data_IF_973243339981
#
_entry.id   IF_973243339981
#
_cell.length_a   1.000
_cell.length_b   1.000
_cell.length_c   1.000
_cell.angle_alpha   90.00
_cell.angle_beta   90.00
_cell.angle_gamma   90.00
#
_symmetry.space_group_name_H-M   'P 1'
#
loop_
_entity.id
_entity.type
_entity.pdbx_description
1 polymer ?
#
# COMPACT_ATOMS: atom_id res chain seq x y z
N UNK A 1 -6.21 9.89 -21.68
CA UNK A 1 -5.21 9.70 -20.74
C UNK A 1 -5.62 9.55 -19.34
N UNK A 2 -5.33 9.01 -18.81
CA UNK A 2 -5.66 8.57 -17.50
C UNK A 2 -4.84 9.00 -16.57
N UNK A 3 -2.81 8.42 -16.87
CA UNK A 3 -1.64 8.47 -15.49
C UNK A 3 -0.69 8.27 -16.80
N UNK A 4 0.52 9.10 -16.43
CA UNK A 4 1.46 9.25 -17.29
C UNK A 4 2.99 8.91 -16.18
N UNK A 5 3.96 8.60 -16.98
CA UNK A 5 4.77 8.13 -16.55
C UNK A 5 6.14 8.50 -16.89
N UNK A 6 7.11 8.71 -15.90
CA UNK A 6 8.17 9.14 -16.32
C UNK A 6 9.68 9.09 -15.70
N UNK A 7 9.66 7.68 -14.63
CA UNK A 7 10.44 7.75 -13.55
C UNK A 7 11.12 6.35 -14.11
N UNK A 8 10.62 5.43 -13.74
CA UNK A 8 10.52 3.85 -14.32
C UNK A 8 10.79 3.54 -15.89
N UNK A 9 9.49 4.31 -16.48
CA UNK A 9 9.24 3.78 -18.04
C UNK A 9 8.75 5.42 -18.33
N UNK A 10 8.68 5.47 -19.89
CA UNK A 10 8.45 6.92 -20.25
C UNK A 10 6.84 6.29 -21.13
N UNK A 11 5.80 6.94 -20.83
CA UNK A 11 4.61 6.42 -21.41
C UNK A 11 3.08 6.82 -20.43
N UNK A 12 2.26 6.22 -20.76
CA UNK A 12 0.97 7.09 -20.41
C UNK A 12 -0.05 5.80 -20.32
N UNK A 13 -1.05 5.78 -19.71
CA UNK A 13 -2.36 4.97 -19.72
C UNK A 13 -3.44 5.45 -20.34
N UNK A 14 -4.24 5.00 -20.91
CA UNK A 14 -5.37 5.62 -21.49
C UNK A 14 -6.47 4.65 -21.84
N UNK A 15 -7.78 5.03 -21.72
CA UNK A 15 -8.81 4.60 -22.58
C UNK A 15 -8.90 4.60 -23.54
N UNK A 16 -8.84 3.61 -24.59
CA UNK A 16 -8.86 3.66 -26.38
C UNK A 16 -9.73 2.30 -26.80
N UNK A 17 -10.16 2.57 -28.01
CA UNK A 17 -10.19 1.12 -28.71
C UNK A 17 -9.31 0.58 -28.93
N UNK A 18 -9.77 -1.01 -29.27
CA UNK A 18 -8.56 -1.86 -29.76
C UNK A 18 -8.15 -1.28 -31.18
N UNK A 19 -8.82 -0.69 -31.80
CA UNK A 19 -8.36 -0.13 -33.03
C UNK A 19 -7.29 1.06 -33.24
N UNK A 20 -7.86 1.95 -32.43
CA UNK A 20 -6.96 3.02 -31.88
C UNK A 20 -5.40 2.25 -31.28
N UNK A 21 -5.68 1.55 -29.98
CA UNK A 21 -4.44 0.65 -29.56
C UNK A 21 -3.46 0.07 -30.73
N UNK A 22 -4.42 -0.71 -31.57
CA UNK A 22 -3.33 -1.25 -32.68
C UNK A 22 -2.72 -0.18 -33.80
N UNK A 23 -3.36 0.95 -34.06
CA UNK A 23 -2.70 2.13 -34.65
C UNK A 23 -1.30 2.68 -34.05
N UNK A 24 -1.47 2.87 -32.05
CA UNK A 24 -0.61 3.21 -31.77
C UNK A 24 0.59 2.13 -31.38
N UNK A 25 0.60 0.87 -31.84
CA UNK A 25 2.20 0.18 -31.77
C UNK A 25 2.77 0.45 -32.89
N UNK A 26 2.10 1.09 -34.13
CA UNK A 26 3.09 1.38 -34.65
C UNK A 26 3.68 2.81 -35.19
N UNK A 27 3.47 3.60 -33.78
CA UNK A 27 3.79 4.93 -33.82
C UNK A 27 5.07 5.01 -33.69
N UNK A 28 5.90 5.80 -34.26
CA UNK A 28 7.32 5.93 -33.71
C UNK A 28 7.59 6.70 -32.27
N UNK A 29 8.54 5.72 -31.28
CA UNK A 29 8.66 5.84 -30.06
C UNK A 29 7.53 5.10 -29.18
N UNK A 30 6.47 4.24 -29.65
CA UNK A 30 5.66 3.51 -28.87
C UNK A 30 6.63 2.11 -28.63
N UNK A 31 7.14 1.45 -27.71
CA UNK A 31 7.96 0.43 -27.23
C UNK A 31 6.86 -0.62 -27.70
N UNK A 32 5.87 -0.97 -26.45
CA UNK A 32 4.86 -1.62 -26.45
C UNK A 32 3.63 -1.03 -26.04
N UNK A 33 2.30 -1.97 -26.62
CA UNK A 33 1.17 -1.41 -25.84
C UNK A 33 0.23 -2.98 -25.16
N UNK A 34 0.22 -3.03 -23.85
CA UNK A 34 -0.22 -3.61 -23.18
C UNK A 34 -1.72 -3.65 -22.88
N UNK A 35 -2.49 -4.33 -22.83
CA UNK A 35 -3.83 -4.55 -22.44
C UNK A 35 -3.77 -4.19 -20.82
N UNK A 36 -4.91 -3.79 -20.50
CA UNK A 36 -5.02 -3.51 -18.37
C UNK A 36 -5.84 -4.58 -18.21
N UNK A 37 -5.30 -5.36 -16.91
CA UNK A 37 -5.86 -6.72 -16.78
C UNK A 37 -6.08 -6.42 -15.25
N UNK A 38 -7.10 -6.86 -14.63
CA UNK A 38 -7.55 -6.89 -13.22
C UNK A 38 -6.87 -7.99 -12.56
N UNK A 39 -6.60 -7.96 -11.33
CA UNK A 39 -5.92 -8.62 -10.76
C UNK A 39 -6.69 -8.98 -9.18
N UNK A 40 -7.02 -9.76 -8.43
CA UNK A 40 -7.58 -10.17 -7.38
C UNK A 40 -6.39 -9.93 -6.01
N UNK A 41 -6.76 -9.16 -4.81
CA UNK A 41 -5.47 -10.05 -3.57
C UNK A 41 -5.78 -11.08 -3.22
N UNK A 42 -4.19 -10.79 -2.92
CA UNK A 42 -4.36 -12.64 -2.22
C UNK A 42 -3.52 -12.67 -1.25
N UNK A 43 -4.07 -12.78 -0.27
CA UNK A 43 -3.24 -13.42 1.55
C UNK A 43 -3.01 -14.48 1.82
N UNK A 44 -1.74 -15.45 2.41
CA UNK A 44 -2.19 -16.39 2.98
C UNK A 44 -0.89 -16.16 4.36
N UNK A 45 -1.84 -16.70 5.47
CA UNK A 45 -1.30 -16.66 6.54
C UNK A 45 0.33 -17.02 7.03
N UNK A 46 1.28 -15.98 7.44
CA UNK A 46 2.61 -16.43 7.25
C UNK A 46 3.42 -16.02 8.82
N UNK A 47 3.19 -15.12 9.92
CA UNK A 47 4.22 -15.12 10.53
C UNK A 47 4.47 -16.30 11.14
N UNK A 48 3.61 -16.68 12.01
CA UNK A 48 4.02 -18.24 12.96
C UNK A 48 3.98 -19.38 11.92
N UNK A 49 3.88 -19.25 10.71
CA UNK A 49 3.95 -20.69 9.37
C UNK A 49 5.23 -21.08 9.64
N UNK A 50 6.06 -19.23 8.91
CA UNK A 50 7.41 -19.42 9.20
C UNK A 50 8.71 -19.79 9.99
N UNK A 51 8.17 -20.07 10.99
CA UNK A 51 8.75 -20.23 12.35
C UNK A 51 10.06 -18.97 13.37
N UNK A 52 9.28 -17.98 12.68
CA UNK A 52 10.39 -16.66 12.51
C UNK A 52 10.27 -16.21 14.30
N UNK A 53 9.72 -16.79 15.43
CA UNK A 53 9.94 -16.80 16.68
C UNK A 53 10.83 -17.19 17.65
N UNK A 54 11.44 -16.49 18.67
CA UNK A 54 12.55 -16.97 19.39
C UNK A 54 13.71 -17.23 19.19
N UNK A 55 14.49 -18.12 19.70
CA UNK A 55 16.19 -18.29 18.92
C UNK A 55 16.51 -17.93 17.25
N UNK A 56 15.21 -17.78 16.53
CA UNK A 56 15.62 -17.42 15.35
C UNK A 56 15.61 -16.28 15.10
N UNK A 57 15.11 -15.39 16.12
CA UNK A 57 14.78 -13.62 16.21
C UNK A 57 16.22 -13.22 15.54
N UNK A 58 17.54 -13.69 15.71
CA UNK A 58 18.86 -13.37 15.16
C UNK A 58 19.33 -13.78 13.55
N UNK A 59 18.20 -14.01 12.62
CA UNK A 59 17.90 -13.33 11.45
C UNK A 59 17.91 -12.53 10.81
N UNK A 60 16.53 -11.61 11.88
CA UNK A 60 16.52 -10.26 11.21
C UNK A 60 17.68 -9.25 11.17
N UNK A 61 17.93 -8.47 10.75
CA UNK A 61 18.88 -7.46 10.84
C UNK A 61 18.96 -6.56 11.67
N UNK A 62 19.89 -6.35 12.82
CA UNK A 62 19.48 -5.11 13.81
C UNK A 62 18.54 -4.09 13.82
N UNK A 63 17.96 -3.59 14.73
CA UNK A 63 16.60 -2.75 14.32
C UNK A 63 17.03 -1.08 13.71
N UNK A 64 18.18 -0.96 14.26
CA UNK A 64 18.76 0.40 13.65
C UNK A 64 19.52 0.50 12.04
N UNK A 65 19.38 -0.68 11.50
CA UNK A 65 19.39 -1.15 10.43
C UNK A 65 18.51 -0.97 8.97
N UNK A 66 17.20 -1.26 9.86
CA UNK A 66 15.87 -1.37 9.24
C UNK A 66 15.00 0.36 9.34
N UNK A 67 15.26 0.85 10.32
CA UNK A 67 14.64 2.33 10.36
C UNK A 67 14.60 2.94 9.48
N UNK A 68 15.72 2.70 7.95
CA UNK A 68 15.83 3.75 6.64
C UNK A 68 14.70 2.78 5.54
N UNK A 69 14.03 2.05 6.08
CA UNK A 69 13.93 0.89 5.32
C UNK A 69 12.49 1.73 4.83
N UNK A 70 11.88 1.67 3.87
CA UNK A 70 10.37 1.71 3.11
C UNK A 70 9.65 0.46 2.64
N UNK A 71 8.85 -0.13 3.34
CA UNK A 71 8.01 -0.72 2.59
C UNK A 71 6.75 -0.89 1.84
N UNK A 72 6.77 -0.57 0.65
CA UNK A 72 5.58 0.14 -0.21
C UNK A 72 4.66 -1.29 -0.58
N UNK A 73 3.14 -0.65 -0.25
CA UNK A 73 2.46 -1.97 -0.02
C UNK A 73 1.26 -1.56 -1.49
N UNK A 74 1.24 -2.13 -2.15
CA UNK A 74 0.10 -2.18 -3.32
C UNK A 74 -1.29 -3.06 -2.83
N UNK A 75 -2.13 -2.11 -2.28
CA UNK A 75 -3.22 -3.01 -1.93
C UNK A 75 -4.48 -1.99 -1.52
N UNK A 76 -5.60 -2.49 -0.86
CA UNK A 76 -6.97 -2.08 -0.45
C UNK A 76 -6.79 -0.28 0.27
N UNK A 77 -5.76 0.25 0.39
CA UNK A 77 -5.37 1.29 1.26
C UNK A 77 -5.13 0.82 2.65
N UNK A 78 -5.15 1.96 3.73
CA UNK A 78 -4.80 1.84 5.02
C UNK A 78 -5.49 2.14 6.09
N UNK A 79 -5.78 2.29 6.99
CA UNK A 79 -6.27 2.05 8.11
C UNK A 79 -5.36 3.13 9.42
N UNK A 80 -4.92 4.57 9.35
CA UNK A 80 -3.81 4.96 9.57
C UNK A 80 -4.15 4.95 11.53
N UNK A 81 -5.64 5.31 11.89
CA UNK A 81 -5.25 5.16 13.33
C UNK A 81 -5.27 3.90 13.84
N UNK A 82 -4.52 2.74 13.53
CA UNK A 82 -4.14 1.38 14.24
C UNK A 82 -3.29 2.08 14.96
N UNK A 83 -2.81 1.38 16.08
CA UNK A 83 -1.76 1.31 16.92
C UNK A 83 0.10 0.67 16.01
N UNK A 84 -1.07 -0.50 15.36
CA UNK A 84 0.29 -1.04 14.56
C UNK A 84 0.99 0.31 13.35
N UNK A 85 0.22 1.57 13.45
CA UNK A 85 1.42 2.71 12.97
C UNK A 85 1.47 4.02 13.56
N UNK A 86 1.47 3.34 14.67
CA UNK A 86 2.25 3.72 16.07
C UNK A 86 3.58 4.11 15.93
N UNK A 87 4.02 5.52 16.01
CA UNK A 87 5.70 5.68 15.25
C UNK A 87 6.88 6.14 16.84
N UNK A 88 6.22 6.15 17.73
CA UNK A 88 7.35 6.06 18.99
C UNK A 88 8.15 5.22 18.71
N UNK A 89 9.74 6.03 19.06
CA UNK A 89 10.70 5.22 19.09
C UNK A 89 11.50 5.25 17.78
N UNK A 90 10.76 5.88 16.58
CA UNK A 90 11.03 6.11 15.20
C UNK A 90 11.70 7.40 14.95
N UNK A 91 12.95 7.29 14.38
CA UNK A 91 13.64 9.00 14.18
C UNK A 91 13.57 9.05 13.11
N UNK A 92 13.56 10.37 12.19
CA UNK A 92 13.39 11.97 11.34
C UNK A 92 13.11 10.57 10.26
N UNK A 93 12.31 11.19 9.20
CA UNK A 93 11.85 10.20 7.79
C UNK A 93 13.42 10.28 7.25
N UNK A 94 13.57 9.27 6.59
CA UNK A 94 14.37 9.47 5.29
C UNK A 94 14.53 10.35 4.47
N UNK A 95 15.93 10.92 4.34
CA UNK A 95 15.99 12.41 3.61
C UNK A 95 15.89 11.85 2.19
N UNK A 96 15.77 10.60 1.99
CA UNK A 96 15.68 10.40 0.77
C UNK A 96 14.28 10.16 0.10
N UNK A 97 13.14 10.40 1.19
CA UNK A 97 12.60 9.87 1.31
C UNK A 97 11.28 10.89 0.07
N UNK A 98 10.81 10.99 -0.84
CA UNK A 98 9.78 11.93 -1.56
C UNK A 98 8.14 11.12 -2.04
N UNK A 99 8.21 10.93 -1.41
CA UNK A 99 6.63 10.39 -1.01
C UNK A 99 5.66 11.55 -0.73
N UNK A 100 4.32 11.32 -1.15
CA UNK A 100 3.59 12.03 -0.32
C UNK A 100 2.14 11.77 0.39
N UNK A 101 1.72 12.37 1.10
CA UNK A 101 0.42 12.02 1.98
C UNK A 101 -0.71 12.63 1.08
N UNK A 102 -1.22 12.08 0.70
CA UNK A 102 -2.61 12.43 -0.59
C UNK A 102 -4.08 12.51 0.44
N UNK A 103 -4.06 13.92 0.32
CA UNK A 103 -5.50 14.17 1.47
C UNK A 103 -6.86 13.30 0.43
N UNK A 104 -7.64 13.06 0.83
CA UNK A 104 -9.20 12.50 0.17
C UNK A 104 -10.21 12.50 1.61
N UNK A 105 -11.49 11.88 1.06
CA UNK A 105 -12.27 11.66 1.76
C UNK A 105 -11.65 11.03 2.78
N UNK A 106 -11.85 11.16 4.33
CA UNK A 106 -11.81 10.88 5.73
C UNK A 106 -10.17 10.29 6.04
N UNK A 107 -8.80 11.41 5.27
CA UNK A 107 -8.02 11.22 5.18
C UNK A 107 -7.37 12.52 5.30
N UNK A 108 -6.69 12.85 5.86
CA UNK A 108 -5.68 14.18 5.86
C UNK A 108 -4.37 14.02 6.06
N UNK A 109 -3.71 15.19 5.37
CA UNK A 109 -2.16 14.89 5.43
C UNK A 109 -1.76 14.46 7.25
N UNK A 110 -1.96 14.69 8.49
CA UNK A 110 -1.84 13.73 9.50
C UNK A 110 -2.08 12.89 9.74
N UNK A 111 -2.95 12.21 8.53
CA UNK A 111 -3.09 10.62 8.53
C UNK A 111 -1.94 9.86 8.53
N UNK A 112 -0.62 10.68 7.94
CA UNK A 112 1.14 10.23 7.78
C UNK A 112 1.76 10.72 8.89
N UNK A 113 2.62 10.02 9.43
CA UNK A 113 3.71 10.18 10.73
C UNK A 113 4.71 9.10 10.17
N UNK A 114 5.74 9.58 11.40
CA UNK A 114 6.86 8.86 11.11
C UNK A 114 6.89 7.16 10.79
N UNK A 115 5.62 6.43 10.93
CA UNK A 115 5.59 4.70 10.94
C UNK A 115 4.87 5.21 9.18
N UNK A 116 4.07 5.62 9.20
CA UNK A 116 3.03 5.38 7.65
C UNK A 116 3.85 7.10 6.80
N UNK A 117 4.68 6.95 6.07
CA UNK A 117 5.41 8.39 5.88
C UNK A 117 4.86 8.65 4.50
N UNK A 118 3.78 7.89 3.61
CA UNK A 118 3.20 8.28 2.96
C UNK A 118 1.88 7.64 2.58
N UNK A 119 1.07 8.36 1.74
CA UNK A 119 -0.29 7.17 1.49
C UNK A 119 -1.18 8.03 -0.05
N UNK A 120 -1.20 7.24 -1.27
CA UNK A 120 -1.97 7.14 -1.78
C UNK A 120 -2.80 6.71 -2.97
N UNK A 121 -3.43 7.38 -3.60
CA UNK A 121 -4.54 6.25 -4.35
C UNK A 121 -4.48 6.16 -5.63
N UNK A 122 -5.08 5.55 -6.30
CA UNK A 122 -5.46 5.94 -7.92
C UNK A 122 -6.67 4.79 -8.29
N UNK A 123 -7.32 5.55 -9.02
CA UNK A 123 -8.66 5.22 -8.90
C UNK A 123 -9.31 5.90 -10.09
N UNK A 124 -8.92 6.19 -11.39
CA UNK A 124 -8.75 6.88 -12.56
C UNK A 124 -9.25 5.66 -13.28
N UNK A 125 -8.00 4.51 -13.42
CA UNK A 125 -8.31 3.28 -14.02
C UNK A 125 -9.78 2.56 -13.90
N UNK A 126 -9.89 2.44 -12.65
CA UNK A 126 -10.88 1.45 -12.22
C UNK A 126 -12.29 2.26 -12.43
N UNK A 127 -12.29 3.95 -11.91
CA UNK A 127 -13.78 4.44 -12.50
C UNK A 127 -14.22 4.53 -13.86
N UNK A 128 -12.71 3.79 -14.73
CA UNK A 128 -12.74 3.92 -16.63
C UNK A 128 -13.34 2.74 -16.65
N UNK A 129 -12.59 1.90 -16.14
CA UNK A 129 -13.10 0.30 -16.38
C UNK A 129 -14.62 -0.43 -15.72
N UNK A 130 -14.82 0.46 -14.68
CA UNK A 130 -16.84 0.24 -14.13
C UNK A 130 -17.67 1.21 -14.58
N UNK A 131 -17.48 1.85 -15.51
CA UNK A 131 -18.00 3.00 -16.23
C UNK A 131 -18.98 4.23 -14.93
N UNK A 132 -18.22 3.92 -14.26
CA UNK A 132 -19.54 4.63 -13.16
C UNK A 132 -17.72 4.91 -12.08
N UNK A 133 -18.29 6.58 -11.22
CA UNK A 133 -17.26 7.08 -9.86
C UNK A 133 -17.43 5.77 -9.19
N UNK A 134 -16.65 5.66 -8.01
CA UNK A 134 -16.40 5.14 -6.98
C UNK A 134 -17.56 5.66 -5.90
N UNK A 135 -18.33 4.41 -5.29
CA UNK A 135 -19.68 4.36 -4.59
C UNK A 135 -19.13 5.12 -2.87
N UNK A 136 -18.90 6.65 -3.08
CA UNK A 136 -18.53 7.13 -1.66
C UNK A 136 -19.23 6.64 -0.64
N UNK A 137 -19.94 6.57 -0.52
CA UNK A 137 -21.01 5.38 0.70
C UNK A 137 -20.79 4.20 1.61
N UNK A 138 -19.85 3.57 0.37
CA UNK A 138 -18.86 2.37 0.58
C UNK A 138 -17.64 2.40 0.50
N UNK A 139 -17.07 3.18 0.23
CA UNK A 139 -15.40 3.36 -0.56
C UNK A 139 -15.18 4.64 -0.42
N UNK A 140 -14.01 5.15 0.43
CA UNK A 140 -13.25 6.12 0.70
C UNK A 140 -12.62 6.43 -0.83
N UNK A 141 -12.47 7.27 -1.12
CA UNK A 141 -12.06 8.21 -2.34
C UNK A 141 -11.00 9.00 -2.08
N UNK A 142 -10.04 8.25 -1.27
CA UNK A 142 -8.45 8.55 -0.66
C UNK A 142 -7.95 7.47 -0.31
N UNK A 143 -6.92 7.34 0.31
CA UNK A 143 -5.97 5.71 0.60
C UNK A 143 -6.30 5.30 2.12
N UNK A 144 -7.45 5.75 2.33
CA UNK A 144 -8.18 4.94 3.67
C UNK A 144 -8.42 3.41 2.59
N UNK A 145 -8.38 2.76 3.88
CA UNK A 145 -8.79 1.32 3.91
C UNK A 145 -10.03 1.40 4.37
N UNK A 146 -11.29 0.39 3.71
CA UNK A 146 -12.46 0.17 3.89
C UNK A 146 -12.64 -1.14 3.72
N UNK A 147 -11.97 -1.71 3.30
CA UNK A 147 -11.97 -3.06 3.57
C UNK A 147 -11.40 -3.94 4.29
N UNK A 148 -10.18 -3.93 4.90
CA UNK A 148 -8.93 -3.87 5.65
C UNK A 148 -7.60 -5.06 5.32
N UNK A 149 -8.08 -5.32 4.09
CA UNK A 149 -7.22 -6.05 3.60
C UNK A 149 -5.76 -5.39 3.48
N UNK A 150 -5.34 -4.45 3.22
CA UNK A 150 -4.22 -3.20 3.15
C UNK A 150 -3.36 -3.10 4.21
N UNK A 151 -4.90 -2.42 4.98
CA UNK A 151 -3.79 -2.70 6.59
C UNK A 151 -3.76 -3.88 7.03
N UNK A 152 -4.27 -4.89 7.01
CA UNK A 152 -3.88 -6.62 7.40
C UNK A 152 -2.31 -6.69 6.69
N UNK A 153 -1.98 -6.71 5.78
CA UNK A 153 -1.21 -6.73 5.01
C UNK A 153 0.13 -5.89 5.40
N UNK A 154 0.22 -4.52 5.13
CA UNK A 154 0.70 -3.93 5.85
C UNK A 154 1.23 -3.72 7.51
N UNK A 155 0.53 -4.22 7.73
CA UNK A 155 0.47 -4.38 9.31
C UNK A 155 1.59 -6.02 10.00
N UNK A 156 1.00 -6.75 9.00
CA UNK A 156 1.83 -8.11 9.11
C UNK A 156 3.70 -7.75 8.73
N UNK A 157 3.56 -6.61 7.35
CA UNK A 157 5.04 -6.41 6.89
C UNK A 157 5.59 -5.72 7.82
N UNK A 158 5.50 -4.62 8.42
CA UNK A 158 5.84 -3.85 9.41
C UNK A 158 5.52 -2.95 10.29
N UNK A 159 4.40 -3.70 10.76
CA UNK A 159 3.36 -2.90 12.34
C UNK A 159 4.08 -2.60 13.31
N UNK A 160 4.14 -1.74 14.23
CA UNK A 160 4.74 -1.45 15.13
C UNK A 160 4.06 -2.57 16.08
N UNK A 161 4.75 -2.54 17.50
CA UNK A 161 4.47 -3.69 18.43
C UNK A 161 3.38 -2.95 19.40
N UNK A 162 2.42 -3.98 19.33
CA UNK A 162 0.75 -3.43 19.96
C UNK A 162 0.73 -5.16 21.25
N UNK A 163 0.73 -4.37 22.51
CA UNK A 163 0.92 -5.18 23.31
C UNK A 163 -1.05 -5.71 23.44
N UNK A 164 -1.22 -6.88 23.99
CA UNK A 164 -2.64 -7.48 24.43
C UNK A 164 -3.35 -7.23 23.47
N UNK A 165 -2.80 -7.30 21.96
CA UNK A 165 -3.63 -7.77 20.78
C UNK A 165 -4.42 -8.86 20.71
N UNK A 166 -5.34 -8.95 20.52
CA UNK A 166 -6.46 -10.43 20.39
C UNK A 166 -7.52 -10.01 19.66
N UNK A 167 -7.80 -11.12 18.96
CA UNK A 167 -9.13 -11.33 17.95
C UNK A 167 -10.10 -11.99 18.88
N UNK A 168 -11.32 -10.94 19.61
CA UNK A 168 -11.89 -11.85 20.58
C UNK A 168 -11.70 -12.67 21.65
N UNK A 169 -10.74 -12.08 22.15
CA UNK A 169 -9.45 -13.16 23.02
C UNK A 169 -9.04 -14.32 22.21
N UNK A 170 -9.10 -15.21 21.05
CA UNK A 170 -8.19 -15.57 20.22
C UNK A 170 -6.85 -15.20 19.80
N UNK A 171 -5.80 -15.28 19.86
CA UNK A 171 -4.28 -15.49 19.35
C UNK A 171 -3.25 -14.74 20.36
N UNK A 172 -4.31 -13.93 21.10
CA UNK A 172 -3.66 -13.15 22.88
C UNK A 172 -2.14 -13.25 22.50
N UNK A 173 -1.62 -11.99 22.34
CA UNK A 173 -0.21 -11.83 22.55
C UNK A 173 0.31 -10.61 21.87
N UNK A 174 1.40 -10.06 21.81
CA UNK A 174 2.04 -9.01 20.90
C UNK A 174 2.03 -8.89 19.36
N UNK A 175 0.89 -8.49 18.97
CA UNK A 175 0.83 -8.48 17.43
C UNK A 175 2.03 -7.49 17.02
N UNK A 176 2.97 -7.79 15.96
CA UNK A 176 3.78 -6.87 14.99
C UNK A 176 3.95 -7.67 13.83
N UNK A 177 4.46 -6.63 13.28
CA UNK A 177 4.89 -6.64 12.03
C UNK A 177 6.54 -7.50 11.71
N UNK A 178 6.84 -8.12 10.42
CA UNK A 178 8.08 -8.64 10.49
C UNK A 178 9.25 -7.50 10.88
N UNK A 179 9.15 -6.65 10.06
CA UNK A 179 10.36 -5.48 10.14
C UNK A 179 9.44 -4.32 10.82
N UNK A 180 9.31 -4.40 12.53
CA UNK A 180 8.61 -3.32 12.98
C UNK A 180 9.65 -1.80 13.33
N UNK A 181 10.54 -1.87 12.73
CA UNK A 181 11.26 -0.19 12.52
C UNK A 181 11.30 0.27 11.10
N UNK A 182 10.95 -0.91 10.00
CA UNK A 182 10.79 -0.39 8.76
C UNK A 182 9.37 0.95 8.74
N UNK A 183 9.34 1.35 7.88
CA UNK A 183 8.40 2.26 7.60
C UNK A 183 7.68 2.05 6.55
N UNK A 184 6.34 2.44 6.27
CA UNK A 184 5.17 1.67 5.36
C UNK A 184 4.80 2.87 4.31
N UNK A 185 4.74 3.09 3.32
CA UNK A 185 4.33 3.72 2.55
C UNK A 185 3.07 2.98 1.75
N UNK A 186 1.62 4.01 1.39
CA UNK A 186 0.87 3.17 1.27
C UNK A 186 0.40 3.34 -0.11
N UNK A 187 -0.41 2.61 -1.28
CA UNK A 187 -0.60 2.79 -2.69
C UNK A 187 -1.92 1.79 -2.85
N UNK A 188 -3.31 2.50 -2.44
CA UNK A 188 -4.44 2.46 -2.57
C UNK A 188 -4.67 1.80 -4.31
N UNK A 189 -4.76 0.87 -4.74
CA UNK A 189 -5.00 0.26 -6.07
C UNK A 189 -6.15 -0.78 -6.06
N UNK A 190 -6.66 -1.24 -5.52
CA UNK A 190 -7.48 -2.23 -5.23
C UNK A 190 -8.95 -1.09 -4.59
N UNK A 191 -10.04 -1.23 -5.19
CA UNK A 191 -11.66 -0.88 -4.69
C UNK A 191 -12.37 -1.94 -4.52
N UNK A 192 -13.90 -1.78 -4.13
CA UNK A 192 -14.51 -2.22 -3.80
C UNK A 192 -15.47 -2.36 -5.27
N UNK A 193 -15.21 -3.31 -5.94
CA UNK A 193 -15.92 -3.41 -7.34
C UNK A 193 -16.37 -5.03 -7.60
#
# INVERSE_FOLDING_TARGET
MLYTFNNVIHGFSASITEKEADLLKYQPGVLSVIPETIYEPHTTRTPDFLGLTGKNAALFPAPDKVGDVVIGGFDSGVWPELESYNDAGLGPLPSRWKGVCEVGTDFSSASCNKKLIGARFYVKGYEKKMGHPVDKTVESRSPRDDTGHGTHTSSIAAGSAVKNASLLGYASGTARGMATAARVAVYKVCWIG
#
